data_IF_299315260671
#
_entry.id   IF_299315260671
#
_cell.length_a   1.000
_cell.length_b   1.000
_cell.length_c   1.000
_cell.angle_alpha   90.00
_cell.angle_beta   90.00
_cell.angle_gamma   90.00
#
_symmetry.space_group_name_H-M   'P 1'
#
loop_
_entity.id
_entity.type
_entity.pdbx_description
1 polymer ?
#
# COMPACT_ATOMS: atom_id res chain seq x y z
N UNK A 1 23.44 28.72 -33.23
CA UNK A 1 23.75 29.25 -31.77
C UNK A 1 22.29 29.49 -31.71
N UNK A 2 21.52 29.27 -30.32
CA UNK A 2 20.88 29.78 -29.22
C UNK A 2 21.23 28.98 -27.99
N UNK A 3 21.29 29.30 -26.98
CA UNK A 3 21.50 28.79 -25.79
C UNK A 3 20.12 28.82 -24.86
N UNK A 4 19.40 28.14 -24.48
CA UNK A 4 17.75 27.84 -23.83
C UNK A 4 18.89 27.45 -22.45
N UNK A 5 18.73 28.80 -21.31
CA UNK A 5 19.16 28.49 -19.76
C UNK A 5 17.92 28.03 -18.98
N UNK A 6 18.34 27.13 -18.36
CA UNK A 6 17.31 26.27 -17.11
C UNK A 6 17.84 27.10 -15.91
N UNK A 7 16.21 28.02 -15.67
CA UNK A 7 15.86 28.90 -14.32
C UNK A 7 15.23 27.91 -13.21
N UNK A 8 15.98 27.79 -12.35
CA UNK A 8 16.22 27.25 -10.79
C UNK A 8 15.61 28.19 -10.37
N UNK A 9 14.33 27.39 -9.78
CA UNK A 9 13.78 28.69 -8.81
C UNK A 9 14.06 28.39 -7.56
N UNK A 10 15.09 29.13 -6.82
CA UNK A 10 14.83 28.83 -5.25
C UNK A 10 14.03 29.98 -4.79
N UNK A 11 13.53 29.99 -3.89
CA UNK A 11 12.61 30.45 -2.82
C UNK A 11 13.35 30.89 -1.21
N UNK A 12 13.57 31.82 -1.73
CA UNK A 12 14.39 32.90 -0.64
C UNK A 12 13.20 33.57 0.12
N UNK A 13 12.58 33.19 1.00
CA UNK A 13 12.31 33.77 2.17
C UNK A 13 12.88 34.63 3.11
N UNK A 14 12.43 36.41 2.78
CA UNK A 14 12.53 37.53 3.45
C UNK A 14 11.73 37.54 4.52
N UNK A 15 12.81 37.71 6.00
CA UNK A 15 12.58 38.03 6.89
C UNK A 15 13.04 39.84 7.36
N UNK A 16 11.40 40.73 6.86
CA UNK A 16 11.99 42.01 7.12
C UNK A 16 12.16 42.22 8.58
N UNK A 17 13.05 42.88 8.71
CA UNK A 17 14.00 43.21 9.81
C UNK A 17 13.38 44.71 10.31
N UNK A 18 12.28 44.78 11.12
CA UNK A 18 12.00 46.63 11.45
C UNK A 18 13.05 46.64 12.62
N UNK A 19 13.55 47.94 12.68
CA UNK A 19 14.60 48.59 13.16
C UNK A 19 13.67 48.91 14.54
N UNK A 20 13.67 48.70 15.65
CA UNK A 20 13.23 50.16 16.90
C UNK A 20 14.79 50.23 17.61
N UNK A 21 14.37 51.53 18.31
CA UNK A 21 15.62 52.04 18.91
C UNK A 21 15.64 51.47 20.59
N UNK A 22 16.59 51.93 21.48
CA UNK A 22 17.00 51.39 22.13
C UNK A 22 16.03 52.35 23.45
N UNK A 23 15.37 51.23 24.85
CA UNK A 23 15.38 51.86 26.00
C UNK A 23 16.51 51.60 27.25
N UNK A 24 16.49 52.28 28.29
CA UNK A 24 17.46 52.39 29.29
C UNK A 24 17.66 51.12 29.70
N UNK A 25 18.94 51.18 30.44
CA UNK A 25 19.45 50.02 31.90
C UNK A 25 18.98 50.44 33.04
N UNK A 26 18.07 48.99 32.95
CA UNK A 26 18.46 48.34 34.83
C UNK A 26 17.39 47.04 34.48
N UNK A 27 17.76 45.83 34.73
CA UNK A 27 17.00 44.60 34.65
C UNK A 27 17.66 43.73 35.16
N UNK A 28 18.00 42.74 36.18
CA UNK A 28 18.41 41.55 36.47
C UNK A 28 18.67 40.15 35.55
N UNK A 29 19.79 39.62 35.51
CA UNK A 29 19.82 38.74 35.48
C UNK A 29 19.41 37.20 35.80
N UNK A 30 18.09 36.81 35.09
CA UNK A 30 17.13 36.08 35.29
C UNK A 30 18.14 35.07 33.74
N UNK A 31 18.58 33.92 34.28
CA UNK A 31 19.30 33.22 32.87
C UNK A 31 17.92 32.53 32.01
N UNK A 32 17.39 32.70 30.76
CA UNK A 32 17.15 32.26 29.71
C UNK A 32 17.66 30.94 29.22
N UNK A 33 16.61 30.03 29.51
CA UNK A 33 16.50 28.79 29.40
C UNK A 33 15.76 28.29 28.47
N UNK A 34 15.56 29.30 27.02
CA UNK A 34 14.55 28.99 26.39
C UNK A 34 14.74 28.44 25.22
N UNK A 35 15.99 28.07 24.77
CA UNK A 35 15.99 27.34 23.43
C UNK A 35 15.54 25.06 23.90
N UNK A 36 15.82 25.28 25.00
CA UNK A 36 14.70 23.62 25.42
C UNK A 36 13.17 23.76 25.10
N UNK A 37 12.23 24.84 25.68
CA UNK A 37 11.21 24.73 25.50
C UNK A 37 10.80 24.78 24.05
N UNK A 38 11.25 25.91 23.35
CA UNK A 38 10.78 25.93 21.93
C UNK A 38 11.14 24.77 21.32
N UNK A 39 12.03 23.85 21.50
CA UNK A 39 12.51 22.61 21.12
C UNK A 39 11.69 21.61 20.88
N UNK A 40 11.41 21.50 22.36
CA UNK A 40 9.93 20.53 22.49
C UNK A 40 8.87 21.22 22.19
N UNK A 41 8.59 22.41 22.04
CA UNK A 41 7.15 22.87 21.52
C UNK A 41 7.09 22.13 19.63
N UNK A 42 8.27 22.33 19.02
CA UNK A 42 8.09 21.79 17.85
C UNK A 42 8.51 20.82 17.77
N UNK A 43 9.19 19.98 18.60
CA UNK A 43 9.06 18.50 18.25
C UNK A 43 7.58 17.89 18.87
N UNK A 44 6.73 18.62 19.81
CA UNK A 44 5.50 18.13 19.82
C UNK A 44 4.16 18.27 18.97
N UNK A 45 4.91 19.77 18.04
CA UNK A 45 4.01 19.66 17.52
C UNK A 45 4.23 19.09 15.55
N UNK A 46 5.36 18.63 15.55
CA UNK A 46 6.29 18.00 14.62
C UNK A 46 5.72 16.59 14.81
N UNK A 47 5.31 16.04 16.50
CA UNK A 47 5.07 14.57 16.49
C UNK A 47 3.74 14.67 16.03
N UNK A 48 3.18 15.54 16.25
CA UNK A 48 0.94 14.96 15.98
C UNK A 48 0.45 15.88 15.13
N UNK A 49 1.38 15.91 13.32
CA UNK A 49 0.30 15.84 12.39
C UNK A 49 0.57 14.28 11.80
N UNK A 50 -0.51 13.48 12.54
CA UNK A 50 -0.56 12.13 11.32
C UNK A 50 -1.22 13.04 9.86
N UNK A 51 -0.45 12.75 9.62
CA UNK A 51 -0.64 13.44 7.88
C UNK A 51 -1.67 12.31 7.06
N UNK A 52 -3.36 12.33 7.53
CA UNK A 52 -3.83 11.88 6.77
C UNK A 52 -3.51 11.88 5.04
N UNK A 53 -3.14 11.19 4.37
CA UNK A 53 -3.26 10.99 2.61
C UNK A 53 -4.18 10.10 2.31
N UNK A 54 -5.11 10.58 1.34
CA UNK A 54 -5.82 10.03 0.36
C UNK A 54 -5.73 9.83 -1.21
N UNK A 55 -5.25 8.13 -1.39
CA UNK A 55 -4.32 8.54 -3.16
C UNK A 55 -5.63 7.53 -3.61
N UNK A 56 -5.32 7.80 -5.02
CA UNK A 56 -6.89 7.05 -5.74
C UNK A 56 -5.63 6.74 -7.36
N UNK A 57 -6.08 5.83 -7.21
CA UNK A 57 -5.41 4.98 -8.93
C UNK A 57 -6.57 4.77 -9.41
N UNK A 58 -6.97 4.98 -10.71
CA UNK A 58 -7.96 4.66 -11.40
C UNK A 58 -7.20 4.10 -12.82
N UNK A 59 -5.78 4.54 -13.06
CA UNK A 59 -5.35 3.75 -14.09
C UNK A 59 -4.94 4.53 -15.56
N UNK A 60 -6.40 5.16 -15.44
CA UNK A 60 -6.41 5.85 -16.90
C UNK A 60 -5.59 6.58 -17.75
N UNK A 61 -4.67 7.21 -16.85
CA UNK A 61 -3.20 8.17 -17.01
C UNK A 61 -2.12 7.37 -17.46
N UNK A 62 -2.21 6.26 -17.01
CA UNK A 62 -0.97 5.22 -17.19
C UNK A 62 -1.28 4.89 -19.18
N UNK A 63 0.46 4.45 -19.53
CA UNK A 63 0.57 4.04 -20.75
C UNK A 63 0.44 2.38 -20.93
N UNK A 64 -0.55 1.63 -21.67
CA UNK A 64 -1.38 0.82 -22.14
C UNK A 64 0.20 0.04 -22.50
N UNK A 65 0.33 -1.39 -21.88
CA UNK A 65 1.37 -2.37 -22.37
C UNK A 65 3.14 -2.20 -21.54
N UNK A 66 2.64 -1.17 -20.70
CA UNK A 66 3.76 -0.96 -19.52
C UNK A 66 3.45 -0.93 -18.27
N UNK A 67 4.32 -1.02 -17.52
CA UNK A 67 4.86 -0.90 -16.35
C UNK A 67 4.75 0.47 -15.30
N UNK A 68 3.73 0.48 -14.63
CA UNK A 68 3.19 1.46 -14.27
C UNK A 68 4.32 2.79 -13.55
N UNK A 69 4.50 3.73 -13.88
CA UNK A 69 5.83 4.34 -12.85
C UNK A 69 5.67 4.73 -11.51
N UNK A 70 6.19 4.54 -11.20
CA UNK A 70 6.35 4.73 -9.57
C UNK A 70 6.09 3.42 -8.81
N UNK A 71 5.95 1.79 -9.73
CA UNK A 71 5.83 0.36 -9.12
C UNK A 71 6.73 -0.41 -9.36
N UNK A 72 7.18 -1.14 -8.74
CA UNK A 72 7.82 -1.98 -8.89
C UNK A 72 7.34 -3.49 -8.75
N UNK A 73 7.75 -4.37 -9.31
CA UNK A 73 7.60 -5.84 -9.51
C UNK A 73 8.82 -6.94 -9.09
N UNK A 74 8.07 -7.92 -8.25
CA UNK A 74 9.01 -9.03 -7.82
C UNK A 74 8.35 -10.37 -8.15
N UNK A 75 9.04 -11.44 -7.96
CA UNK A 75 8.35 -12.67 -7.91
C UNK A 75 9.18 -13.06 -6.74
N UNK A 76 8.60 -14.86 -6.31
CA UNK A 76 9.13 -15.72 -5.20
C UNK A 76 9.36 -17.13 -6.43
N UNK A 77 10.20 -17.93 -6.47
CA UNK A 77 10.56 -19.53 -7.29
C UNK A 77 11.07 -19.54 -8.11
N UNK A 78 10.40 -20.15 -9.12
CA UNK A 78 10.93 -20.29 -10.67
C UNK A 78 9.65 -19.87 -11.55
N UNK A 79 10.13 -19.25 -12.50
CA UNK A 79 9.27 -19.10 -13.29
C UNK A 79 9.38 -17.34 -13.86
N UNK A 80 8.47 -15.90 -13.76
CA UNK A 80 8.76 -14.87 -14.53
C UNK A 80 7.13 -14.29 -14.01
N UNK A 81 6.93 -12.69 -13.52
CA UNK A 81 6.43 -11.73 -13.51
C UNK A 81 5.98 -10.40 -14.92
N UNK A 82 4.82 -10.46 -15.34
CA UNK A 82 4.37 -9.61 -16.53
C UNK A 82 3.35 -8.73 -15.87
N UNK A 83 3.78 -7.48 -15.01
CA UNK A 83 2.23 -6.25 -14.46
C UNK A 83 3.06 -5.32 -15.38
N UNK A 84 1.75 -5.18 -15.92
CA UNK A 84 1.31 -3.78 -16.61
C UNK A 84 0.14 -3.49 -16.92
N UNK A 85 -0.10 -1.81 -17.35
CA UNK A 85 -1.60 -1.27 -17.77
C UNK A 85 -2.16 -2.32 -19.32
N UNK A 86 -3.24 -3.05 -19.16
CA UNK A 86 -4.05 -3.66 -19.80
C UNK A 86 -5.29 -2.54 -19.89
N UNK A 87 -5.46 -2.90 -21.14
CA UNK A 87 -7.23 -2.32 -21.24
C UNK A 87 -7.95 -3.36 -21.71
N UNK A 88 -9.19 -2.84 -20.85
CA UNK A 88 -10.07 -3.94 -20.24
C UNK A 88 -11.33 -3.48 -21.10
N UNK A 89 -12.10 -3.81 -22.45
CA UNK A 89 -12.74 -2.86 -22.92
C UNK A 89 -13.06 -1.39 -23.17
N UNK A 90 -11.26 -0.72 -23.15
CA UNK A 90 -11.38 1.08 -23.16
C UNK A 90 -11.28 1.01 -21.55
N UNK A 91 -11.25 0.24 -20.67
CA UNK A 91 -10.69 0.74 -19.47
C UNK A 91 -9.34 -0.03 -19.17
N UNK A 92 -8.70 1.44 -18.30
CA UNK A 92 -7.05 0.97 -18.33
C UNK A 92 -7.21 0.32 -16.55
N UNK A 93 -6.27 -0.52 -16.78
CA UNK A 93 -6.47 -1.54 -15.37
C UNK A 93 -5.06 -1.90 -14.96
N UNK A 94 -4.59 -2.15 -14.12
CA UNK A 94 -3.46 -2.96 -13.64
C UNK A 94 -3.53 -4.76 -13.39
N UNK A 95 -2.72 -5.34 -14.45
CA UNK A 95 -2.86 -6.77 -14.56
C UNK A 95 -1.71 -7.38 -14.58
N UNK A 96 -1.61 -8.84 -14.05
CA UNK A 96 -0.96 -9.14 -13.99
C UNK A 96 -0.82 -10.41 -14.83
N UNK A 97 -0.17 -10.59 -16.01
CA UNK A 97 -0.55 -11.49 -17.45
C UNK A 97 0.40 -12.79 -17.39
N UNK A 98 1.19 -12.80 -16.60
CA UNK A 98 2.13 -14.49 -16.98
C UNK A 98 1.04 -15.22 -16.39
N UNK A 99 1.23 -16.43 -17.29
CA UNK A 99 0.09 -17.45 -16.65
C UNK A 99 1.01 -18.65 -16.94
N UNK A 100 2.44 -18.60 -17.15
CA UNK A 100 3.45 -19.66 -17.29
C UNK A 100 3.82 -20.62 -15.83
N UNK A 101 3.44 -19.88 -14.46
CA UNK A 101 4.20 -19.76 -13.21
C UNK A 101 3.19 -21.11 -12.81
N UNK A 102 4.75 -21.86 -12.08
CA UNK A 102 3.94 -22.98 -11.66
C UNK A 102 3.46 -22.95 -10.23
N UNK A 103 2.71 -23.86 -9.38
CA UNK A 103 2.11 -23.63 -8.29
C UNK A 103 3.08 -23.19 -7.33
N UNK A 104 2.52 -22.21 -6.60
CA UNK A 104 3.85 -21.73 -5.25
C UNK A 104 4.61 -20.75 -5.86
N UNK A 105 4.69 -20.81 -6.64
CA UNK A 105 5.01 -19.35 -7.30
C UNK A 105 3.89 -18.14 -7.02
N UNK A 106 4.49 -16.67 -6.53
CA UNK A 106 3.99 -15.44 -6.06
C UNK A 106 4.41 -14.43 -6.65
N UNK A 107 3.45 -13.52 -7.19
CA UNK A 107 4.08 -12.42 -8.12
C UNK A 107 3.06 -11.35 -7.28
N UNK A 108 3.89 -10.35 -7.38
CA UNK A 108 4.22 -9.04 -6.33
C UNK A 108 4.33 -7.73 -6.91
N UNK A 109 3.52 -6.68 -6.98
CA UNK A 109 3.60 -5.58 -7.24
C UNK A 109 3.78 -4.53 -6.34
N UNK A 110 4.34 -3.54 -5.72
CA UNK A 110 4.42 -2.26 -4.82
C UNK A 110 4.64 -0.95 -5.61
N UNK A 111 4.01 -0.11 -5.09
CA UNK A 111 4.13 1.05 -5.06
C UNK A 111 5.22 1.58 -4.46
N UNK A 112 6.82 2.16 -4.77
CA UNK A 112 7.71 2.64 -3.98
C UNK A 112 7.48 3.94 -3.15
N UNK A 113 6.11 4.28 -3.36
CA UNK A 113 5.96 5.87 -2.48
C UNK A 113 5.11 5.67 -1.59
N UNK A 114 4.27 4.32 -1.68
CA UNK A 114 3.40 4.27 -0.53
C UNK A 114 4.31 3.27 0.38
N UNK A 115 4.20 3.99 1.33
CA UNK A 115 4.96 3.13 3.00
C UNK A 115 3.86 3.73 3.52
N UNK A 116 3.47 2.52 4.61
CA UNK A 116 2.09 3.29 6.02
C UNK A 116 2.37 2.01 6.76
N UNK A 117 1.82 2.22 7.91
CA UNK A 117 1.64 1.13 9.10
C UNK A 117 -0.07 1.36 9.48
N UNK A 118 -0.64 2.36 9.38
CA UNK A 118 -2.30 1.72 9.90
C UNK A 118 -3.04 2.90 7.87
N UNK A 119 -3.51 1.90 7.76
CA UNK A 119 -4.52 2.47 6.53
C UNK A 119 -5.49 1.81 6.17
N UNK A 120 -6.31 2.21 5.67
CA UNK A 120 -7.51 1.75 4.60
C UNK A 120 -7.26 1.19 3.00
N UNK A 121 -7.35 0.23 2.84
CA UNK A 121 -7.08 -0.15 1.46
C UNK A 121 -8.45 -0.16 0.61
N UNK A 122 -9.06 -0.36 -0.91
CA UNK A 122 -9.77 -0.55 -1.03
C UNK A 122 -9.70 -1.02 -2.84
N UNK A 123 -10.14 -2.48 -3.14
CA UNK A 123 -9.87 -2.01 -5.09
C UNK A 123 -10.82 -2.68 -5.77
N UNK A 124 -10.66 -2.97 -6.47
CA UNK A 124 -11.65 -3.60 -7.43
C UNK A 124 -11.07 -4.86 -8.44
N UNK A 125 -11.17 -6.20 -8.35
CA UNK A 125 -10.32 -7.01 -8.70
C UNK A 125 -11.21 -7.92 -9.70
N UNK A 126 -10.80 -8.63 -10.81
CA UNK A 126 -11.29 -9.58 -11.57
C UNK A 126 -10.33 -10.31 -11.91
N UNK A 127 -10.27 -11.51 -11.16
CA UNK A 127 -9.95 -13.25 -11.70
C UNK A 127 -10.46 -13.76 -13.25
N UNK A 128 -9.21 -13.18 -14.12
CA UNK A 128 -9.54 -13.35 -15.82
C UNK A 128 -9.29 -14.47 -16.23
N UNK A 129 -8.19 -15.54 -15.91
CA UNK A 129 -7.89 -16.98 -16.09
C UNK A 129 -6.76 -17.17 -14.98
N UNK A 130 -6.21 -18.62 -15.08
CA UNK A 130 -6.11 -19.30 -14.41
C UNK A 130 -6.29 -20.86 -13.96
N UNK A 131 -5.53 -22.17 -14.41
CA UNK A 131 -5.80 -22.88 -13.83
C UNK A 131 -5.57 -23.54 -12.33
N UNK A 132 -4.51 -23.08 -12.28
CA UNK A 132 -4.09 -23.24 -10.28
C UNK A 132 -4.70 -22.34 -9.70
N UNK A 133 -4.68 -21.14 -10.02
CA UNK A 133 -4.87 -20.24 -8.95
C UNK A 133 -5.81 -19.12 -9.90
N UNK A 134 -6.29 -18.52 -9.42
CA UNK A 134 -7.53 -17.15 -10.03
C UNK A 134 -7.35 -16.09 -9.18
N UNK A 135 -6.74 -16.12 -8.14
CA UNK A 135 -6.66 -15.19 -6.79
C UNK A 135 -5.36 -14.03 -6.98
N UNK A 136 -6.28 -12.63 -6.70
CA UNK A 136 -5.38 -11.51 -6.35
C UNK A 136 -6.01 -10.99 -4.90
N UNK A 137 -5.22 -10.06 -4.52
CA UNK A 137 -5.20 -9.30 -3.28
C UNK A 137 -3.90 -7.93 -3.16
N UNK A 138 -4.33 -7.74 -1.81
CA UNK A 138 -3.28 -6.98 -1.57
C UNK A 138 -2.06 -7.41 -1.07
N UNK A 139 -0.80 -6.71 -1.02
CA UNK A 139 0.38 -6.79 -0.47
C UNK A 139 0.30 -5.55 0.89
N UNK A 140 0.65 -5.50 1.99
CA UNK A 140 1.22 -4.58 2.85
C UNK A 140 1.86 -4.84 3.72
N UNK A 141 2.87 -3.90 4.43
CA UNK A 141 3.82 -3.98 5.40
C UNK A 141 4.60 -4.97 4.60
N UNK A 142 5.24 -4.80 3.13
CA UNK A 142 6.02 -5.23 2.52
C UNK A 142 7.37 -5.00 2.86
N UNK A 143 8.46 -5.64 2.91
CA UNK A 143 9.90 -5.01 3.50
C UNK A 143 10.53 -5.44 2.09
N UNK A 144 10.39 -6.96 1.98
CA UNK A 144 10.92 -7.63 0.84
C UNK A 144 10.18 -8.94 -0.04
N UNK A 145 10.61 -9.63 -0.71
CA UNK A 145 9.95 -10.60 -1.92
C UNK A 145 9.21 -11.97 -0.92
N UNK A 146 10.20 -11.99 0.60
CA UNK A 146 10.28 -13.01 1.48
C UNK A 146 9.50 -12.70 2.62
N UNK A 147 9.19 -11.16 3.06
CA UNK A 147 8.38 -10.84 3.97
C UNK A 147 7.03 -9.41 4.19
N UNK A 148 6.00 -10.28 4.02
CA UNK A 148 4.77 -9.33 3.78
C UNK A 148 3.78 -9.78 4.50
N UNK A 149 2.55 -9.27 4.61
CA UNK A 149 1.26 -9.58 4.90
C UNK A 149 1.13 -9.46 3.15
N UNK A 150 -0.16 -10.64 3.00
CA UNK A 150 -1.14 -10.75 1.74
C UNK A 150 -2.60 -11.50 2.77
N UNK A 151 -3.30 -10.80 1.56
CA UNK A 151 -4.68 -10.87 1.65
C UNK A 151 -5.36 -11.23 0.18
N UNK A 152 -5.86 -12.40 0.09
CA UNK A 152 -6.39 -12.44 -1.52
C UNK A 152 -8.21 -13.36 -1.40
N UNK A 153 -8.34 -12.55 -2.07
CA UNK A 153 -9.76 -13.50 -3.13
C UNK A 153 -9.13 -14.48 -4.05
N UNK A 154 -10.21 -15.36 -3.86
CA UNK A 154 -9.95 -16.89 -4.93
C UNK A 154 -11.16 -16.86 -5.67
N UNK A 155 -11.36 -16.89 -7.07
CA UNK A 155 -12.60 -17.42 -7.50
C UNK A 155 -12.97 -18.42 -7.79
N UNK A 156 -12.08 -19.23 -7.92
CA UNK A 156 -11.62 -20.79 -8.40
C UNK A 156 -11.89 -21.67 -6.51
N UNK A 157 -11.85 -20.74 -5.40
CA UNK A 157 -11.73 -21.62 -4.31
C UNK A 157 -13.11 -20.76 -3.39
N UNK A 158 -13.82 -19.99 -4.04
CA UNK A 158 -14.69 -19.08 -3.45
C UNK A 158 -14.45 -18.84 -2.19
N UNK A 159 -13.49 -18.45 -1.90
CA UNK A 159 -12.68 -17.69 -0.38
C UNK A 159 -11.92 -17.10 -0.43
N UNK A 160 -11.81 -16.05 0.83
CA UNK A 160 -10.92 -14.86 1.30
C UNK A 160 -10.01 -15.35 1.87
N UNK A 161 -8.73 -15.12 2.13
CA UNK A 161 -7.09 -16.06 3.05
C UNK A 161 -6.47 -14.83 3.08
N UNK A 162 -6.04 -14.87 4.39
CA UNK A 162 -5.13 -13.70 4.65
C UNK A 162 -3.76 -14.55 6.07
N UNK A 163 -3.04 -14.35 4.54
CA UNK A 163 -1.45 -15.15 5.16
C UNK A 163 -0.56 -13.55 5.80
N UNK A 164 0.84 -14.77 6.35
CA UNK A 164 1.65 -13.64 6.14
C UNK A 164 2.83 -14.68 5.35
N UNK A 165 4.18 -14.21 4.90
CA UNK A 165 4.85 -14.36 3.83
C UNK A 165 6.12 -14.10 5.01
N UNK A 166 6.96 -14.74 5.58
CA UNK A 166 8.20 -14.70 6.58
C UNK A 166 8.98 -16.04 6.36
N UNK A 167 10.36 -15.36 5.22
CA UNK A 167 11.17 -15.99 5.36
C UNK A 167 11.02 -16.70 3.95
N UNK A 168 10.28 -16.41 3.13
CA UNK A 168 9.32 -16.91 1.91
C UNK A 168 8.38 -17.83 2.27
N UNK A 169 8.07 -18.50 3.67
CA UNK A 169 7.20 -19.16 4.11
C UNK A 169 5.70 -18.80 3.83
N UNK A 170 4.82 -19.10 3.42
CA UNK A 170 3.65 -18.53 3.35
C UNK A 170 2.62 -19.21 4.46
N UNK A 171 2.34 -18.74 5.37
CA UNK A 171 0.89 -19.58 6.25
C UNK A 171 -0.06 -18.66 6.24
N UNK A 172 -1.24 -19.06 6.74
CA UNK A 172 -2.84 -18.83 6.89
C UNK A 172 -2.58 -18.19 8.13
N UNK A 173 -2.89 -16.95 9.21
CA UNK A 173 -3.35 -16.54 9.86
C UNK A 173 -4.53 -17.07 10.55
N UNK A 174 -4.68 -17.01 11.88
CA UNK A 174 -5.93 -17.55 12.52
C UNK A 174 -7.01 -16.57 12.80
N UNK A 175 -8.20 -16.88 12.78
CA UNK A 175 -9.33 -15.66 12.49
C UNK A 175 -9.94 -15.70 14.14
N UNK A 176 -9.90 -14.21 14.22
CA UNK A 176 -10.46 -13.48 15.72
C UNK A 176 -11.88 -14.03 15.74
N UNK A 177 -11.37 -15.00 17.45
CA UNK A 177 -12.61 -15.64 17.77
C UNK A 177 -13.37 -16.90 16.80
N UNK A 178 -12.26 -17.36 15.83
CA UNK A 178 -12.50 -18.21 15.15
C UNK A 178 -11.26 -19.59 15.16
N UNK A 179 -10.01 -19.08 15.09
CA UNK A 179 -9.09 -19.77 14.90
C UNK A 179 -8.20 -20.17 13.43
N UNK A 180 -7.65 -21.17 13.17
CA UNK A 180 -6.87 -20.95 12.09
C UNK A 180 -8.00 -22.16 11.35
N UNK A 181 -8.43 -21.56 10.38
CA UNK A 181 -10.05 -21.99 9.79
C UNK A 181 -9.58 -22.20 7.94
N UNK A 182 -8.22 -21.74 7.11
CA UNK A 182 -7.79 -21.33 6.08
C UNK A 182 -8.93 -20.46 5.56
N UNK A 183 -8.77 -19.35 5.98
CA UNK A 183 -9.89 -18.42 5.87
C UNK A 183 -11.32 -18.52 6.01
N UNK A 184 -11.80 -17.75 5.21
CA UNK A 184 -13.55 -17.84 5.01
C UNK A 184 -13.92 -17.85 3.30
N UNK A 185 -14.90 -19.41 3.50
CA UNK A 185 -15.44 -19.29 2.00
C UNK A 185 -16.34 -18.02 2.00
N UNK A 186 -17.43 -17.70 0.75
CA UNK A 186 -18.13 -16.79 0.09
C UNK A 186 -18.60 -17.20 -0.29
N UNK A 187 -19.86 -17.10 -0.79
CA UNK A 187 -20.91 -16.90 -2.07
C UNK A 187 -19.96 -16.42 -3.20
N UNK A 188 -20.32 -17.72 -4.86
CA UNK A 188 -19.47 -17.51 -5.52
C UNK A 188 -18.77 -16.10 -6.16
N UNK A 189 -17.54 -15.84 -6.39
CA UNK A 189 -17.00 -14.71 -6.34
C UNK A 189 -17.05 -14.36 -8.32
N UNK A 190 -17.85 -15.19 -9.00
CA UNK A 190 -17.68 -15.92 -10.23
C UNK A 190 -16.26 -14.70 -11.25
N UNK A 191 -16.68 -14.41 -12.02
CA UNK A 191 -15.32 -13.54 -13.06
C UNK A 191 -15.93 -12.19 -13.32
N UNK A 192 -16.48 -11.65 -12.84
CA UNK A 192 -16.75 -10.29 -12.46
C UNK A 192 -16.25 -9.53 -11.57
N UNK A 193 -16.21 -8.26 -11.36
CA UNK A 193 -15.59 -7.01 -10.35
C UNK A 193 -15.92 -7.56 -9.14
N UNK A 194 -15.12 -7.56 -8.36
CA UNK A 194 -15.29 -7.68 -7.08
C UNK A 194 -14.61 -6.36 -5.57
N UNK A 195 -15.25 -6.25 -5.45
CA UNK A 195 -14.40 -5.16 -4.64
C UNK A 195 -14.07 -5.44 -2.77
N UNK A 196 -12.25 -5.89 -3.16
CA UNK A 196 -11.87 -6.27 -2.09
C UNK A 196 -11.56 -5.18 -0.94
N UNK A 197 -11.85 -5.01 0.03
CA UNK A 197 -11.29 -4.46 1.22
C UNK A 197 -10.64 -4.41 2.57
N UNK A 198 -9.33 -3.50 2.78
CA UNK A 198 -8.21 -3.95 3.93
C UNK A 198 -8.60 -3.11 5.15
N UNK A 199 -8.81 -3.05 5.96
CA UNK A 199 -8.48 -1.94 7.31
C UNK A 199 -7.37 -2.45 7.75
N UNK A 200 -6.49 -1.59 8.18
CA UNK A 200 -5.16 -2.48 9.62
C UNK A 200 -5.12 -0.93 10.22
N UNK A 201 -5.23 -1.36 11.29
CA UNK A 201 -4.98 -0.56 12.40
C UNK A 201 -4.18 -1.18 13.71
N UNK A 202 -2.91 -1.25 13.99
CA UNK A 202 -1.83 -1.43 14.28
C UNK A 202 -1.65 -3.01 13.78
N UNK A 203 -1.94 -4.26 15.02
CA UNK A 203 -1.99 -5.55 14.88
C UNK A 203 -3.41 -6.13 14.34
N UNK A 204 -4.16 -5.39 14.48
CA UNK A 204 -5.55 -5.28 13.63
C UNK A 204 -5.72 -5.73 12.20
N UNK A 205 -6.46 -6.83 11.76
CA UNK A 205 -6.59 -6.09 9.96
C UNK A 205 -7.60 -6.82 10.42
N UNK A 206 -9.02 -5.95 9.40
CA UNK A 206 -10.41 -6.16 9.29
C UNK A 206 -10.26 -6.13 7.33
N UNK A 207 -10.99 -7.34 6.91
CA UNK A 207 -11.23 -7.90 6.04
C UNK A 207 -12.49 -7.65 5.31
N UNK A 208 -13.53 -7.07 4.23
CA UNK A 208 -14.09 -6.85 3.28
C UNK A 208 -14.12 -7.45 2.15
N UNK A 209 -15.65 -7.67 1.91
CA UNK A 209 -14.95 -8.05 0.30
C UNK A 209 -17.07 -7.94 0.09
N UNK A 210 -17.05 -6.77 -1.00
CA UNK A 210 -18.18 -5.88 -1.67
C UNK A 210 -19.03 -5.53 -0.71
N UNK A 211 -18.60 -4.64 0.25
CA UNK A 211 -18.76 -3.90 1.53
C UNK A 211 -19.69 -4.80 2.58
N UNK A 212 -18.99 -5.97 3.05
CA UNK A 212 -19.53 -7.10 4.26
C UNK A 212 -18.09 -6.90 4.98
N UNK A 213 -18.18 -7.16 5.85
CA UNK A 213 -17.18 -7.48 6.62
C UNK A 213 -17.26 -8.98 7.18
N UNK A 214 -16.18 -9.78 6.79
CA UNK A 214 -16.12 -10.90 6.68
C UNK A 214 -15.41 -11.72 7.80
N UNK A 215 -13.90 -11.15 8.05
CA UNK A 215 -13.17 -11.64 9.46
C UNK A 215 -12.27 -10.56 9.80
N UNK A 216 -11.76 -11.31 10.98
CA UNK A 216 -10.29 -10.01 11.44
C UNK A 216 -9.47 -10.76 11.80
N UNK A 217 -8.27 -10.62 11.55
CA UNK A 217 -6.97 -11.18 12.08
C UNK A 217 -5.98 -10.13 12.84
N UNK A 218 -5.47 -11.06 13.66
CA UNK A 218 -4.41 -9.93 15.09
C UNK A 218 -3.15 -10.90 14.67
N UNK A 219 -1.98 -9.86 14.08
CA UNK A 219 -1.11 -10.46 13.52
C UNK A 219 0.25 -9.58 14.03
N UNK A 220 1.04 -9.54 14.50
CA UNK A 220 2.56 -8.75 14.95
C UNK A 220 3.25 -9.07 14.44
N UNK A 221 3.55 -9.86 13.61
CA UNK A 221 4.71 -10.18 12.81
C UNK A 221 5.69 -8.84 12.15
N UNK A 222 5.05 -8.26 11.22
CA UNK A 222 5.79 -7.00 10.83
C UNK A 222 5.14 -5.89 11.22
N UNK A 223 5.55 -5.18 12.61
CA UNK A 223 5.16 -4.38 13.47
C UNK A 223 5.51 -2.82 12.62
N UNK A 224 5.87 -2.62 11.69
CA UNK A 224 6.66 -1.48 11.40
C UNK A 224 5.76 -1.56 10.23
N UNK A 225 5.72 0.53 9.68
CA UNK A 225 5.16 0.63 8.11
C UNK A 225 6.57 -0.11 6.68
N UNK A 226 5.30 -0.57 6.03
CA UNK A 226 6.11 -1.33 4.76
C UNK A 226 5.50 -0.84 3.61
N UNK A 227 5.87 -0.94 2.60
CA UNK A 227 5.24 -0.79 0.95
C UNK A 227 4.02 -1.61 0.76
N UNK A 228 2.78 -0.96 0.17
CA UNK A 228 1.51 -1.55 -0.03
C UNK A 228 1.70 -2.15 -1.73
N UNK A 229 0.61 -2.80 -1.82
CA UNK A 229 0.82 -3.28 -3.41
C UNK A 229 -0.62 -4.59 -3.71
N UNK A 230 0.06 -4.56 -4.89
CA UNK A 230 -0.62 -6.57 -5.13
C UNK A 230 -0.06 -7.38 -5.31
N UNK A 231 -1.10 -8.54 -5.18
CA UNK A 231 -0.58 -10.01 -5.33
C UNK A 231 -1.24 -10.88 -6.20
N UNK A 232 -0.66 -11.54 -6.83
CA UNK A 232 -1.14 -13.04 -7.35
C UNK A 232 -0.69 -14.35 -7.20
N UNK A 233 -0.87 -15.41 -7.39
CA UNK A 233 -0.40 -16.51 -7.14
C UNK A 233 0.09 -17.33 -8.75
N UNK A 234 0.49 -18.13 -8.82
CA UNK A 234 0.75 -19.15 -9.74
C UNK A 234 0.30 -18.70 -11.23
N UNK A 235 -0.52 -19.26 -12.24
CA UNK A 235 -0.90 -18.86 -13.31
C UNK A 235 -2.25 -17.66 -13.33
N UNK A 236 -2.29 -17.14 -12.45
CA UNK A 236 -3.60 -16.32 -12.29
C UNK A 236 -3.27 -14.72 -13.01
N UNK A 237 -4.21 -14.88 -14.10
CA UNK A 237 -4.26 -13.67 -14.82
C UNK A 237 -5.36 -12.70 -14.09
N UNK A 238 -4.77 -11.84 -13.22
CA UNK A 238 -5.80 -10.52 -12.87
C UNK A 238 -5.89 -9.69 -12.81
N UNK A 239 -6.95 -8.85 -13.16
CA UNK A 239 -7.09 -7.66 -13.18
C UNK A 239 -7.45 -6.74 -12.16
N UNK A 240 -6.98 -5.12 -11.84
CA UNK A 240 -6.95 -4.54 -10.72
C UNK A 240 -7.18 -2.89 -11.15
N UNK A 241 -8.20 -2.50 -10.55
CA UNK A 241 -8.62 -1.18 -10.59
C UNK A 241 -9.27 -0.42 -9.62
N UNK A 242 -9.58 0.94 -9.90
CA UNK A 242 -10.18 1.93 -8.18
C UNK A 242 -9.21 1.45 -7.01
N UNK A 243 -7.89 1.77 -7.04
CA UNK A 243 -7.33 1.18 -6.16
C UNK A 243 -7.66 2.41 -4.92
N UNK A 244 -7.62 2.69 -4.02
CA UNK A 244 -7.65 3.67 -2.58
C UNK A 244 -7.29 3.27 -1.65
N UNK A 245 -5.98 4.40 -1.50
CA UNK A 245 -5.22 4.09 0.13
C UNK A 245 -6.03 5.64 1.01
N UNK A 246 -6.23 5.17 2.40
CA UNK A 246 -6.68 5.94 3.05
C UNK A 246 -5.83 5.94 4.36
N UNK A 247 -4.43 6.78 4.75
CA UNK A 247 -3.42 6.31 6.08
C UNK A 247 -4.08 7.28 7.04
N UNK A 248 -3.75 6.70 8.26
CA UNK A 248 -4.22 7.64 9.48
C UNK A 248 -3.33 7.14 10.59
#
# INVERSE_FOLDING_TARGET
MKKTINLLFAIILSVACAKASPPDQNINTTKWNDGNIVRNELAQIAGSVKQEAKINFDFENYTVNRLPSGWEQYYSGAGGTDWKIADDQGNKVLAQLYSENPNGHFNIIVNKNLVAKNMELSVRLKGVAGKHDQGGGFVWRFIDKNNYYVVRANPLEDNIVLYKVEDGKRSDLPLVGKGKTYGISVEKLGTGWNTLKLTVKNDLFTVFLNGKELFKVQDNTFPNAGKVGFWTKADAVTFFDDFKINTF
#
